data_IF_877372252068
#
_entry.id   IF_877372252068
#
_cell.length_a   1.000
_cell.length_b   1.000
_cell.length_c   1.000
_cell.angle_alpha   90.00
_cell.angle_beta   90.00
_cell.angle_gamma   90.00
#
_symmetry.space_group_name_H-M   'P 1'
#
loop_
_entity.id
_entity.type
_entity.pdbx_description
1 polymer ?
#
# COMPACT_ATOMS: atom_id res chain seq x y z
N UNK A 1 11.82 -2.26 2.70
CA UNK A 1 11.77 -3.01 1.27
C UNK A 1 11.57 -2.34 0.06
N UNK A 2 12.38 -2.56 -0.70
CA UNK A 2 12.75 -2.37 -2.30
C UNK A 2 11.41 -1.99 -2.78
N UNK A 3 10.96 -1.21 -3.69
CA UNK A 3 10.22 -1.09 -4.32
C UNK A 3 9.73 -2.75 -5.07
N UNK A 4 10.53 -3.16 -5.66
CA UNK A 4 10.60 -4.30 -6.51
C UNK A 4 10.10 -5.53 -5.85
N UNK A 5 9.99 -5.38 -4.43
CA UNK A 5 9.14 -6.33 -3.60
C UNK A 5 8.50 -6.26 -2.95
N UNK A 6 7.88 -5.49 -2.97
CA UNK A 6 6.52 -4.41 -3.06
C UNK A 6 5.47 -4.69 -3.98
N UNK A 7 5.90 -4.59 -5.30
CA UNK A 7 5.10 -5.03 -6.51
C UNK A 7 5.06 -6.54 -6.57
N UNK A 8 6.38 -7.15 -5.92
CA UNK A 8 6.00 -8.93 -6.15
C UNK A 8 5.25 -9.13 -4.65
N UNK A 9 5.08 -8.52 -3.74
CA UNK A 9 4.43 -8.94 -3.00
C UNK A 9 2.58 -9.20 -3.70
N UNK A 10 2.58 -7.08 -4.26
CA UNK A 10 0.87 -7.28 -4.76
C UNK A 10 0.57 -8.10 -5.63
N UNK A 11 1.70 -8.39 -6.56
CA UNK A 11 1.42 -9.22 -7.73
C UNK A 11 1.21 -10.97 -7.16
N UNK A 12 1.35 -11.18 -6.44
CA UNK A 12 1.02 -12.52 -5.66
C UNK A 12 -0.64 -12.77 -5.08
N UNK A 13 -0.94 -11.46 -4.96
CA UNK A 13 -2.48 -11.50 -4.38
C UNK A 13 -3.54 -10.89 -5.58
N UNK A 14 -4.20 -12.15 -5.90
CA UNK A 14 -6.03 -11.96 -6.73
C UNK A 14 -6.82 -10.68 -6.08
N UNK A 15 -7.79 -9.92 -7.20
CA UNK A 15 -9.34 -9.78 -6.41
C UNK A 15 -8.54 -8.48 -5.56
N UNK A 16 -8.08 -7.65 -5.39
CA UNK A 16 -7.49 -6.50 -4.70
C UNK A 16 -8.24 -5.46 -5.10
N UNK A 17 -9.10 -5.44 -6.18
CA UNK A 17 -10.25 -4.50 -6.55
C UNK A 17 -11.40 -4.44 -6.02
N UNK A 18 -11.80 -5.45 -5.46
CA UNK A 18 -12.90 -5.75 -4.24
C UNK A 18 -12.34 -5.76 -3.09
N UNK A 19 -11.26 -5.05 -2.77
CA UNK A 19 -11.00 -5.06 -0.90
C UNK A 19 -10.58 -3.46 -1.04
N UNK A 20 -10.67 -3.40 0.40
CA UNK A 20 -10.87 -2.08 1.38
C UNK A 20 -9.36 -2.13 1.32
N UNK A 21 -8.75 -0.81 1.48
CA UNK A 21 -7.32 -0.44 1.91
C UNK A 21 -6.63 -1.25 2.73
N UNK A 22 -7.13 -1.37 3.87
CA UNK A 22 -6.61 -2.40 5.04
C UNK A 22 -6.56 -3.80 4.28
N UNK A 23 -7.83 -3.89 3.84
CA UNK A 23 -7.54 -5.73 3.32
C UNK A 23 -6.68 -5.93 2.19
N UNK A 24 -6.15 -4.84 1.35
CA UNK A 24 -5.10 -5.14 0.46
C UNK A 24 -4.09 -5.10 1.32
N UNK A 25 -3.75 -3.78 2.41
CA UNK A 25 -2.59 -4.02 2.74
C UNK A 25 -2.26 -5.30 3.62
N UNK A 26 -3.19 -5.78 4.53
CA UNK A 26 -3.46 -7.29 4.84
C UNK A 26 -2.92 -8.31 3.80
N UNK A 27 -3.77 -8.32 3.08
CA UNK A 27 -3.86 -9.71 1.96
C UNK A 27 -1.82 -9.78 1.34
N UNK A 28 -1.91 -8.30 1.29
CA UNK A 28 -0.02 -8.45 0.88
C UNK A 28 0.59 -8.58 1.74
N UNK A 29 0.62 -8.60 2.62
CA UNK A 29 1.72 -8.27 3.68
C UNK A 29 2.56 -7.67 3.70
N UNK A 30 1.47 -5.81 3.59
CA UNK A 30 2.59 -4.56 3.29
C UNK A 30 1.88 -3.63 4.46
N UNK A 31 1.29 -4.29 5.35
CA UNK A 31 0.91 -3.28 6.67
C UNK A 31 1.68 -2.98 7.51
N UNK A 32 2.89 -3.55 8.07
CA UNK A 32 3.81 -3.31 8.69
C UNK A 32 4.72 -2.07 7.87
N UNK A 33 4.75 -2.67 6.83
CA UNK A 33 5.86 -1.68 5.93
C UNK A 33 5.08 -0.12 5.89
N UNK A 34 3.89 -0.51 5.47
CA UNK A 34 3.14 1.15 5.13
C UNK A 34 3.45 1.64 6.59
N UNK A 35 3.08 1.26 7.81
CA UNK A 35 2.85 1.67 9.27
C UNK A 35 4.25 2.48 9.28
N UNK A 36 5.37 1.57 9.04
CA UNK A 36 6.51 2.28 9.38
C UNK A 36 7.02 3.44 8.22
N UNK A 37 6.17 3.34 6.98
CA UNK A 37 6.55 4.00 6.12
C UNK A 37 5.62 5.68 6.53
N UNK A 38 4.24 5.74 7.25
CA UNK A 38 3.66 6.47 7.42
C UNK A 38 4.21 7.17 8.64
N UNK A 39 5.17 6.82 9.77
CA UNK A 39 6.10 7.19 10.38
C UNK A 39 7.01 8.24 9.88
N UNK A 40 8.16 7.26 8.90
CA UNK A 40 9.42 7.99 8.84
C UNK A 40 9.41 8.21 7.25
N UNK A 41 8.63 7.71 6.29
CA UNK A 41 8.68 8.41 4.73
C UNK A 41 7.49 8.67 4.22
N UNK A 42 6.20 9.48 4.24
CA UNK A 42 5.45 9.72 3.55
C UNK A 42 5.15 9.47 2.29
N UNK A 43 6.31 9.73 1.73
CA UNK A 43 6.13 9.74 0.13
C UNK A 43 5.83 8.06 0.04
N UNK A 44 7.13 7.17 0.60
CA UNK A 44 7.27 5.96 0.01
C UNK A 44 5.59 4.92 0.81
N UNK A 45 4.82 5.73 2.00
CA UNK A 45 3.96 5.14 2.14
C UNK A 45 2.23 5.55 0.85
N UNK A 46 2.94 6.54 0.69
CA UNK A 46 2.24 7.06 -0.99
C UNK A 46 2.34 6.39 -2.19
N UNK A 47 3.50 5.75 -2.17
CA UNK A 47 3.69 5.30 -3.55
C UNK A 47 3.07 3.43 -2.98
N UNK A 48 3.21 3.19 -1.70
CA UNK A 48 2.85 1.92 -1.50
C UNK A 48 0.88 1.98 -1.92
N UNK A 49 0.53 2.60 -1.38
CA UNK A 49 -1.31 3.16 -2.06
C UNK A 49 -1.15 2.94 -3.02
N UNK A 50 -0.47 3.83 -4.19
CA UNK A 50 -0.92 3.57 -5.67
C UNK A 50 -0.27 2.53 -6.40
N UNK A 51 0.77 2.01 -5.70
CA UNK A 51 0.99 0.43 -6.47
C UNK A 51 -0.32 -0.65 -6.05
N UNK A 52 -0.58 -0.21 -4.90
CA UNK A 52 -1.84 -0.90 -4.45
C UNK A 52 -3.21 -0.70 -4.95
N UNK A 53 -3.20 0.51 -6.50
CA UNK A 53 -4.36 0.57 -6.76
C UNK A 53 -5.18 1.62 -6.19
N UNK A 54 -5.05 2.31 -5.13
CA UNK A 54 -5.50 3.05 -4.29
C UNK A 54 -5.99 4.64 -4.61
N UNK A 55 -7.44 4.79 -4.99
CA UNK A 55 -7.34 6.25 -5.64
C UNK A 55 -6.76 7.82 -4.79
N UNK A 56 -6.32 8.32 -5.97
CA UNK A 56 -5.94 9.41 -5.42
C UNK A 56 -6.08 10.41 -4.29
N UNK A 57 -7.09 11.13 -4.03
CA UNK A 57 -8.22 11.46 -2.79
C UNK A 57 -8.42 10.91 -1.61
N UNK A 58 -8.27 9.05 -1.74
CA UNK A 58 -8.34 8.18 -0.40
C UNK A 58 -6.92 7.77 -0.31
N UNK A 59 -5.47 8.04 -0.75
CA UNK A 59 -4.36 8.39 -0.41
C UNK A 59 -4.17 9.39 0.44
N UNK A 60 -4.65 10.79 -0.36
CA UNK A 60 -4.61 12.12 0.50
C UNK A 60 -5.33 12.16 1.52
N UNK A 61 -6.37 11.52 2.18
CA UNK A 61 -6.67 11.47 3.23
C UNK A 61 -5.81 10.56 4.24
N UNK A 62 -5.16 9.22 3.53
CA UNK A 62 -4.65 8.29 4.75
C UNK A 62 -3.16 9.07 4.84
N UNK A 63 -2.68 9.22 3.97
CA UNK A 63 -1.58 9.95 4.17
C UNK A 63 -1.59 11.30 4.10
N UNK A 64 -1.28 12.29 5.24
CA UNK A 64 -1.86 13.32 5.68
C UNK A 64 -0.13 14.07 5.91
#
# INVERSE_FOLDING_TARGET
>A
MTEEKIIAAINKVDGLGGMTVNERLYATGLLKEFDKSLKSDKEKAKKILELLHVDKPSIDKIVK
#
